data_IF_190478740790
#
_entry.id   IF_190478740790
#
_cell.length_a   1.000
_cell.length_b   1.000
_cell.length_c   1.000
_cell.angle_alpha   90.00
_cell.angle_beta   90.00
_cell.angle_gamma   90.00
#
_symmetry.space_group_name_H-M   'P 1'
#
loop_
_entity.id
_entity.type
_entity.pdbx_description
1 polymer ?
#
# COMPACT_ATOMS: atom_id res chain seq x y z
N UNK A 1 1.46 5.91 -18.05
CA UNK A 1 1.46 5.36 -16.54
C UNK A 1 2.85 5.00 -16.01
N UNK A 2 3.46 5.50 -15.26
CA UNK A 2 4.80 5.52 -14.83
C UNK A 2 4.37 4.73 -12.77
N UNK A 3 4.75 3.83 -12.98
CA UNK A 3 4.21 3.11 -10.98
C UNK A 3 5.48 2.73 -10.94
N UNK A 4 6.03 3.15 -9.46
CA UNK A 4 6.97 2.67 -8.69
C UNK A 4 6.35 1.99 -7.33
N UNK A 5 6.53 0.09 -7.43
CA UNK A 5 5.98 -0.09 -6.22
C UNK A 5 7.64 -0.49 -5.37
N UNK A 6 7.68 -0.01 -4.16
CA UNK A 6 8.78 -0.39 -3.24
C UNK A 6 8.29 -1.15 -1.77
N UNK A 7 8.53 -2.51 -2.18
CA UNK A 7 8.12 -3.55 -0.59
C UNK A 7 10.02 -2.84 0.18
N UNK A 8 9.90 -3.14 1.65
CA UNK A 8 10.50 -3.08 2.54
C UNK A 8 10.47 -4.34 3.21
N UNK A 9 11.32 -5.13 3.78
CA UNK A 9 11.15 -5.70 5.07
C UNK A 9 11.29 -4.62 6.56
N UNK A 10 11.58 -5.05 7.47
CA UNK A 10 11.69 -4.19 8.59
C UNK A 10 12.53 -3.26 8.58
N UNK A 11 12.95 -2.73 7.42
CA UNK A 11 14.02 -1.75 7.59
C UNK A 11 13.56 -0.19 7.61
N UNK A 12 13.66 0.21 8.80
CA UNK A 12 13.58 1.56 9.27
C UNK A 12 13.22 2.91 8.00
N UNK A 13 13.97 2.78 6.80
CA UNK A 13 14.31 3.69 6.07
C UNK A 13 13.87 3.40 5.09
N UNK A 14 13.32 2.28 4.63
CA UNK A 14 12.77 2.63 3.17
C UNK A 14 11.36 3.60 2.94
N UNK A 15 10.55 3.75 3.69
CA UNK A 15 9.77 5.29 3.31
C UNK A 15 10.66 6.19 2.80
N UNK A 16 11.56 6.58 3.90
CA UNK A 16 12.51 7.84 3.20
C UNK A 16 13.24 7.66 2.23
N UNK A 17 13.38 6.31 1.79
CA UNK A 17 14.04 5.95 0.23
C UNK A 17 12.66 6.27 -0.81
N UNK A 18 11.69 5.85 -0.89
CA UNK A 18 10.34 6.48 -1.45
C UNK A 18 10.08 7.69 -1.73
N UNK A 19 10.21 8.57 -0.35
CA UNK A 19 10.24 9.85 -0.90
C UNK A 19 11.17 10.41 -1.09
N UNK A 20 12.18 10.25 -1.01
CA UNK A 20 13.17 11.18 -1.88
C UNK A 20 13.34 10.45 -3.61
N UNK A 21 13.06 8.96 -3.88
CA UNK A 21 12.74 9.06 -5.19
C UNK A 21 11.32 9.36 -5.72
N UNK A 22 10.25 9.84 -5.23
CA UNK A 22 9.52 10.88 -5.43
C UNK A 22 9.63 11.81 -5.17
N UNK A 23 10.56 12.62 -4.96
CA UNK A 23 11.04 13.93 -5.02
C UNK A 23 12.06 14.14 -5.95
N UNK A 24 12.54 13.48 -5.91
CA UNK A 24 13.92 13.53 -7.35
C UNK A 24 13.22 13.07 -8.58
N UNK A 25 11.85 12.40 -9.11
CA UNK A 25 11.19 12.46 -10.14
C UNK A 25 10.31 13.08 -10.34
N UNK A 26 9.50 13.87 -9.17
CA UNK A 26 8.31 14.70 -9.11
C UNK A 26 7.17 14.10 -9.52
N UNK A 27 7.33 12.87 -8.69
CA UNK A 27 6.23 11.30 -8.78
C UNK A 27 5.51 11.83 -6.95
N UNK A 28 4.24 11.56 -7.30
CA UNK A 28 3.24 11.46 -6.43
C UNK A 28 3.65 10.01 -5.02
N UNK A 29 3.89 10.39 -3.75
CA UNK A 29 4.33 9.18 -3.23
C UNK A 29 3.16 8.74 -2.06
N UNK A 30 2.94 7.60 -2.38
CA UNK A 30 1.48 7.04 -0.92
C UNK A 30 2.16 5.93 -0.54
N UNK A 31 1.54 5.42 0.70
CA UNK A 31 1.62 4.56 1.13
C UNK A 31 0.71 3.56 1.66
N UNK A 32 0.64 2.30 2.13
CA UNK A 32 -0.68 1.53 3.15
C UNK A 32 -0.82 2.56 3.78
N UNK A 33 -1.33 3.27 4.61
CA UNK A 33 -1.88 4.19 5.58
C UNK A 33 -2.13 5.26 4.67
N UNK A 34 -1.69 6.01 3.93
CA UNK A 34 -2.35 6.80 3.02
C UNK A 34 -3.36 6.66 2.81
N UNK A 35 -4.02 5.10 2.33
CA UNK A 35 -4.88 4.19 1.78
C UNK A 35 -5.55 3.97 2.65
N UNK A 36 -5.47 3.81 4.13
CA UNK A 36 -6.47 3.13 5.19
C UNK A 36 -7.08 4.12 5.65
N UNK A 37 -5.97 5.27 5.95
CA UNK A 37 -7.08 6.84 5.96
C UNK A 37 -7.96 7.34 4.98
N UNK A 38 -7.64 7.24 3.62
CA UNK A 38 -8.33 7.62 2.38
C UNK A 38 -10.30 7.00 2.37
N UNK A 39 -9.62 5.23 3.07
CA UNK A 39 -10.84 4.11 2.99
C UNK A 39 -11.62 4.70 4.50
N UNK A 40 -11.01 4.83 5.57
CA UNK A 40 -11.58 5.58 6.68
C UNK A 40 -12.77 6.18 6.56
N UNK A 41 -12.50 7.48 5.91
CA UNK A 41 -13.49 8.63 5.45
C UNK A 41 -14.63 7.80 4.85
N UNK A 42 -14.56 6.55 3.90
CA UNK A 42 -15.83 6.11 3.20
C UNK A 42 -16.49 5.14 4.38
N UNK A 43 -16.40 5.30 5.46
CA UNK A 43 -17.05 4.44 6.74
C UNK A 43 -17.07 2.87 6.63
N UNK A 44 -16.50 1.88 6.40
CA UNK A 44 -16.17 0.98 6.07
C UNK A 44 -15.67 0.47 7.28
N UNK A 45 -17.24 -0.03 7.79
CA UNK A 45 -16.53 -0.11 9.23
C UNK A 45 -15.43 -1.23 9.85
N UNK A 46 -15.30 -2.17 9.19
CA UNK A 46 -14.27 -3.55 8.67
C UNK A 46 -12.52 -2.63 9.31
N UNK A 47 -12.80 -1.40 8.17
CA UNK A 47 -11.29 -0.79 7.96
C UNK A 47 -11.42 0.20 9.27
N UNK A 48 -12.09 0.76 10.04
CA UNK A 48 -11.89 1.75 10.76
C UNK A 48 -11.49 0.95 12.30
N UNK A 49 -11.75 -0.15 12.39
CA UNK A 49 -11.39 -1.16 13.51
C UNK A 49 -9.93 -1.19 13.27
N UNK A 50 -9.41 -1.18 12.13
CA UNK A 50 -7.84 -1.68 11.76
C UNK A 50 -7.18 -0.76 11.55
N UNK A 51 -6.29 -1.19 12.82
CA UNK A 51 -5.09 -0.33 13.92
C UNK A 51 -3.48 -0.84 13.05
N UNK A 52 -3.87 -2.22 13.04
CA UNK A 52 -1.61 -3.08 13.40
C UNK A 52 -2.92 -4.39 12.52
N UNK A 53 -1.40 -4.80 11.63
CA UNK A 53 -1.75 -6.34 11.37
C UNK A 53 -2.09 -7.01 12.27
N UNK A 54 -1.81 -7.29 13.32
CA UNK A 54 -2.26 -8.68 13.83
C UNK A 54 -3.48 -8.63 14.37
N UNK A 55 -3.94 -7.35 14.61
CA UNK A 55 -5.63 -6.92 15.45
C UNK A 55 -6.47 -6.90 14.27
N UNK A 56 -5.98 -6.49 13.13
CA UNK A 56 -6.94 -6.55 11.57
C UNK A 56 -7.45 -7.99 11.39
N UNK A 57 -6.74 -9.26 11.58
CA UNK A 57 -7.17 -10.33 10.73
C UNK A 57 -8.42 -10.81 11.96
N UNK A 58 -8.16 -10.70 13.32
CA UNK A 58 -9.26 -11.19 14.32
C UNK A 58 -10.36 -10.25 14.33
N UNK A 59 -10.39 -9.06 13.47
CA UNK A 59 -11.44 -7.75 13.14
C UNK A 59 -11.85 -8.28 11.99
N UNK A 60 -11.53 -8.59 11.35
CA UNK A 60 -11.85 -9.13 9.93
C UNK A 60 -12.40 -10.31 10.43
N UNK A 61 -12.13 -11.51 10.74
CA UNK A 61 -12.89 -12.51 10.78
C UNK A 61 -14.30 -12.47 11.36
N UNK A 62 -14.84 -11.31 12.15
CA UNK A 62 -15.88 -11.22 12.71
C UNK A 62 -17.09 -10.39 11.81
N UNK A 63 -16.89 -10.29 10.32
CA UNK A 63 -17.66 -9.44 9.23
C UNK A 63 -17.74 -10.87 8.38
N UNK A 64 -19.17 -11.10 7.51
CA UNK A 64 -18.72 -11.85 6.64
C UNK A 64 -17.75 -11.17 5.18
N UNK A 65 -17.40 -12.06 5.06
CA UNK A 65 -16.02 -12.07 3.75
C UNK A 65 -15.29 -10.62 3.99
N UNK A 66 -15.22 -10.42 5.07
CA UNK A 66 -14.22 -9.44 6.14
C UNK A 66 -12.87 -8.96 5.27
N UNK A 67 -12.28 -10.12 5.34
CA UNK A 67 -10.33 -10.55 4.57
C UNK A 67 -10.47 -9.81 3.44
N UNK A 68 -11.43 -10.54 2.44
CA UNK A 68 -11.77 -10.27 1.27
C UNK A 68 -12.15 -8.62 0.74
N UNK A 69 -13.00 -8.53 1.40
CA UNK A 69 -13.55 -7.13 1.47
C UNK A 69 -12.87 -6.05 1.63
N UNK A 70 -11.84 -6.16 2.68
CA UNK A 70 -10.55 -5.28 2.80
C UNK A 70 -9.92 -5.95 1.72
N UNK A 71 -9.60 -6.82 1.60
CA UNK A 71 -8.01 -7.14 0.13
C UNK A 71 -8.81 -5.99 -0.91
N UNK A 72 -10.06 -6.86 -1.29
CA UNK A 72 -10.41 -5.54 -2.68
C UNK A 72 -10.41 -4.30 -2.14
N UNK A 73 -11.25 -3.84 -1.14
CA UNK A 73 -10.72 -2.17 -0.75
C UNK A 73 -9.55 -1.47 -1.04
N UNK A 74 -8.57 -2.23 0.03
CA UNK A 74 -7.53 -1.83 -0.45
C UNK A 74 -6.56 -1.91 -1.86
N UNK A 75 -7.25 -2.49 -2.65
CA UNK A 75 -7.02 -2.68 -4.34
C UNK A 75 -7.45 -1.81 -5.16
N UNK A 76 -8.85 -1.47 -4.59
CA UNK A 76 -9.26 -0.34 -5.70
C UNK A 76 -8.86 0.47 -4.99
N UNK A 77 -8.46 1.06 -3.58
CA UNK A 77 -7.71 2.17 -3.25
C UNK A 77 -6.51 2.35 -3.92
N UNK A 78 -5.68 1.26 -3.95
CA UNK A 78 -4.28 1.42 -5.17
C UNK A 78 -4.52 1.64 -6.02
N UNK A 79 -5.82 1.16 -6.41
CA UNK A 79 -5.53 1.32 -8.23
C UNK A 79 -6.17 2.40 -8.78
N UNK A 80 -6.87 3.51 -7.88
CA UNK A 80 -7.26 4.72 -8.38
C UNK A 80 -5.69 5.92 -7.69
N UNK A 81 -5.00 5.55 -6.59
CA UNK A 81 -3.79 6.06 -6.79
C UNK A 81 -3.21 5.79 -7.89
N UNK A 82 -2.85 4.99 -8.76
CA UNK A 82 -2.00 4.07 -9.76
C UNK A 82 -3.03 5.11 -10.83
N UNK A 83 -3.70 5.23 -11.08
CA UNK A 83 -4.80 6.54 -12.22
C UNK A 83 -4.11 7.39 -12.36
N UNK A 84 -3.20 7.63 -11.49
CA UNK A 84 -2.62 9.51 -11.41
C UNK A 84 -1.35 9.17 -12.06
N UNK A 85 -0.92 8.60 -12.40
CA UNK A 85 -0.01 8.61 -13.22
C UNK A 85 1.34 8.79 -11.98
N UNK A 86 2.66 8.57 -12.61
CA UNK A 86 3.83 9.43 -11.96
C UNK A 86 4.12 9.46 -10.90
N UNK A 87 3.58 7.97 -9.69
CA UNK A 87 3.22 7.59 -8.67
C UNK A 87 4.88 6.68 -7.89
N UNK A 88 4.90 6.90 -6.60
CA UNK A 88 5.47 5.70 -6.21
C UNK A 88 4.57 5.42 -4.94
N UNK A 89 4.46 3.91 -4.85
CA UNK A 89 3.63 3.34 -3.78
C UNK A 89 4.83 2.65 -2.86
N UNK A 90 4.19 2.98 -1.41
CA UNK A 90 5.79 2.06 -0.46
C UNK A 90 4.68 1.54 0.89
N UNK A 91 4.97 0.66 0.47
CA UNK A 91 4.10 -0.71 1.99
C UNK A 91 4.26 -2.01 1.60
N UNK A 92 3.63 -2.59 2.62
CA UNK A 92 3.15 -4.04 1.57
C UNK A 92 1.97 -4.38 0.93
N UNK A 93 2.30 -5.34 0.04
CA UNK A 93 1.59 -6.01 -1.04
C UNK A 93 1.43 -5.10 -2.40
N UNK A 94 2.36 -4.25 -2.13
CA UNK A 94 2.58 -3.54 -4.15
C UNK A 94 2.53 -4.20 -5.19
N UNK A 95 3.35 -5.21 -4.89
CA UNK A 95 3.54 -5.96 -6.15
C UNK A 95 1.98 -7.03 -6.39
N UNK A 96 1.28 -7.20 -5.31
CA UNK A 96 0.19 -7.57 -5.67
C UNK A 96 -1.10 -6.71 -6.00
N UNK A 97 -1.37 -5.61 -5.90
CA UNK A 97 -2.13 -4.28 -6.18
C UNK A 97 -1.80 -4.39 -8.15
N UNK A 98 -0.44 -4.53 -8.54
CA UNK A 98 -0.41 -4.52 -9.87
C UNK A 98 0.00 -5.47 -10.55
N UNK A 99 -0.41 -6.78 -10.36
CA UNK A 99 0.20 -8.16 -10.78
C UNK A 99 -0.67 -8.10 -12.27
N UNK A 100 -1.71 -7.17 -12.69
CA UNK A 100 -1.98 -7.52 -14.00
C UNK A 100 -1.20 -6.29 -14.51
N UNK A 101 -0.19 -5.60 -14.20
CA UNK A 101 -0.06 -4.06 -15.14
C UNK A 101 1.52 -4.57 -15.79
N UNK A 102 1.32 -4.19 -16.92
CA UNK A 102 3.00 -4.58 -16.90
C UNK A 102 3.61 -3.77 -17.33
N UNK A 103 3.30 -1.90 -17.07
CA UNK A 103 4.18 -1.17 -16.75
C UNK A 103 5.01 -0.78 -15.85
N UNK A 104 5.51 -1.39 -15.01
CA UNK A 104 5.48 -1.10 -13.16
C UNK A 104 7.03 -1.03 -12.68
N UNK A 105 7.49 -0.36 -12.26
CA UNK A 105 9.05 -0.93 -11.63
C UNK A 105 8.33 -1.39 -10.35
N UNK A 106 8.89 -2.81 -10.19
CA UNK A 106 8.81 -3.14 -8.68
C UNK A 106 10.68 -3.72 -8.01
N UNK A 107 10.70 -2.54 -6.81
CA UNK A 107 11.84 -2.94 -6.11
C UNK A 107 11.43 -3.03 -4.97
N UNK A 108 12.59 -3.91 -4.48
CA UNK A 108 12.52 -4.54 -3.11
C UNK A 108 13.93 -4.03 -2.51
N UNK A 109 13.24 -3.35 -1.38
CA UNK A 109 14.75 -3.13 -0.34
C UNK A 109 15.25 -4.28 0.77
N UNK A 110 16.37 -4.76 0.40
CA UNK A 110 16.49 -5.76 1.22
C UNK A 110 18.05 -4.92 2.14
N UNK A 111 17.79 -5.47 3.58
CA UNK A 111 19.19 -5.21 4.52
C UNK A 111 19.63 -6.13 5.15
N UNK A 112 20.69 -5.92 4.71
CA UNK A 112 21.55 -7.25 5.74
C UNK A 112 21.35 -7.24 7.24
N UNK A 113 20.66 -8.42 7.75
CA UNK A 113 20.98 -8.21 9.28
C UNK A 113 22.41 -8.48 9.87
N UNK A 114 23.01 -7.66 10.32
CA UNK A 114 24.00 -7.31 11.29
C UNK A 114 23.91 -7.63 12.21
#
# INVERSE_FOLDING_TARGET
MSIITISRESYYLGQKIAEKIAQKLDFACFSRDTLLEALGEFQIPEIKLIRNIQDAISVLDRFPYGKERYIESMRLAALKQFQKDNVVYHGLAGHFFVQDISHVLKVRIIQDLE
#
